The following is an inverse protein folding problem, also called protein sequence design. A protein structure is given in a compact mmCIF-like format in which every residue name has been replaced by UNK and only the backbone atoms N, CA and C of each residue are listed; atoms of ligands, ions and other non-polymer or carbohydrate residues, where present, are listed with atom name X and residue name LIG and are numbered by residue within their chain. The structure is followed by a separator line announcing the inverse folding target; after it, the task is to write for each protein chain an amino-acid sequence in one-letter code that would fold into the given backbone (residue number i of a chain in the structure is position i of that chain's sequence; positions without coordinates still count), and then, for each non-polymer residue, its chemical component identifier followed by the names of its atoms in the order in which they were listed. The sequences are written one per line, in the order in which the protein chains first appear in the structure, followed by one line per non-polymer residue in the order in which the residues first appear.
data_IF_868604909647
#
_entry.id   IF_868604909647
#
_cell.length_a   1.000
_cell.length_b   1.000
_cell.length_c   1.000
_cell.angle_alpha   90.00
_cell.angle_beta   90.00
_cell.angle_gamma   90.00
#
_symmetry.space_group_name_H-M   'P 1'
#
loop_
_entity.id
_entity.type
_entity.pdbx_description
1 polymer ?
#
# COMPACT_ATOMS: atom_id res chain seq x y z
N UNK A 1 16.89 -7.48 4.22
CA UNK A 1 15.31 -6.69 4.66
C UNK A 1 15.59 -5.51 4.11
N UNK A 2 14.74 -4.81 3.20
CA UNK A 2 14.79 -3.31 2.69
C UNK A 2 14.30 -2.51 3.65
N UNK A 3 14.87 -1.62 3.78
CA UNK A 3 15.39 -0.45 5.20
C UNK A 3 14.01 0.30 4.96
N UNK A 4 13.09 0.77 3.68
CA UNK A 4 12.03 1.41 3.41
C UNK A 4 10.98 0.52 3.62
N UNK A 5 10.89 -0.60 3.45
CA UNK A 5 9.89 -1.08 3.46
C UNK A 5 9.40 -0.95 4.95
N UNK A 6 11.21 -1.34 6.11
CA UNK A 6 11.05 -1.70 7.76
C UNK A 6 10.68 -0.18 8.01
N UNK A 7 11.03 0.90 7.66
CA UNK A 7 10.66 2.41 8.04
C UNK A 7 9.28 2.41 8.08
N UNK A 8 8.81 1.98 6.57
CA UNK A 8 7.20 2.05 6.99
C UNK A 8 6.33 1.19 7.35
N UNK A 9 6.62 0.33 7.38
CA UNK A 9 5.69 -0.76 8.62
C UNK A 9 6.05 -0.16 10.06
N UNK A 10 7.05 -0.44 10.53
CA UNK A 10 7.42 0.68 12.24
C UNK A 10 6.67 2.27 12.00
N UNK A 11 6.62 2.90 11.00
CA UNK A 11 5.67 3.91 11.35
C UNK A 11 4.11 3.86 11.23
N UNK A 12 3.74 3.05 10.47
CA UNK A 12 2.74 1.87 10.36
C UNK A 12 1.47 2.08 11.35
N UNK A 13 2.94 0.74 12.31
CA UNK A 13 2.31 0.58 13.59
C UNK A 13 2.53 1.28 14.82
N UNK A 14 3.50 2.79 14.64
CA UNK A 14 3.40 3.25 15.72
C UNK A 14 2.27 4.53 15.78
N UNK A 15 2.07 4.80 14.50
CA UNK A 15 1.07 5.62 14.71
C UNK A 15 -0.73 5.84 14.34
N UNK A 16 -1.28 5.95 13.87
CA UNK A 16 -2.57 5.77 13.54
C UNK A 16 -2.77 6.64 12.35
N UNK A 17 -1.79 5.48 11.64
CA UNK A 17 -2.03 6.27 10.11
C UNK A 17 -3.04 5.23 8.81
N UNK A 18 -3.62 5.22 7.76
CA UNK A 18 -4.19 4.27 7.19
C UNK A 18 -3.82 4.06 6.17
N UNK A 19 -2.14 4.99 5.64
CA UNK A 19 -1.41 3.75 5.05
C UNK A 19 0.20 5.04 5.02
N UNK A 20 0.94 4.08 4.88
CA UNK A 20 2.48 5.38 5.32
C UNK A 20 3.07 4.63 4.15
N UNK A 21 4.07 5.48 3.23
CA UNK A 21 4.70 4.83 1.86
C UNK A 21 6.08 6.03 2.49
N UNK A 22 7.24 5.29 2.06
CA UNK A 22 8.63 5.28 2.44
C UNK A 22 9.78 5.04 1.29
N UNK A 23 10.27 6.54 0.74
CA UNK A 23 11.23 5.72 -0.07
C UNK A 23 12.62 6.74 0.16
N UNK A 24 13.81 5.97 0.44
CA UNK A 24 15.07 6.67 1.01
C UNK A 24 14.66 7.82 2.32
N UNK A 25 15.39 8.91 2.14
CA UNK A 25 14.43 9.52 3.40
C UNK A 25 13.17 10.14 3.22
N UNK A 26 12.40 9.66 2.31
CA UNK A 26 11.20 10.22 2.09
C UNK A 26 10.07 9.72 3.28
N UNK A 27 9.13 10.25 4.16
CA UNK A 27 8.21 9.61 4.63
C UNK A 27 7.01 9.78 4.11
N UNK A 28 5.61 9.64 3.57
CA UNK A 28 4.37 10.22 3.43
C UNK A 28 3.58 9.48 4.02
N UNK A 29 2.80 10.22 5.24
CA UNK A 29 1.70 9.30 5.80
C UNK A 29 0.48 10.02 5.12
N UNK A 30 -1.05 9.19 5.31
CA UNK A 30 -2.42 9.24 5.64
C UNK A 30 -3.31 9.14 6.42
N UNK A 31 -4.11 9.71 7.14
CA UNK A 31 -5.18 9.70 7.55
C UNK A 31 -6.45 9.06 6.72
N UNK A 32 -6.27 9.64 5.41
CA UNK A 32 -7.50 8.78 4.60
C UNK A 32 -7.85 8.01 4.37
N UNK A 33 -9.34 7.75 4.59
CA UNK A 33 -9.72 6.27 4.25
C UNK A 33 -9.64 6.09 3.12
N UNK A 34 -9.82 4.53 2.89
CA UNK A 34 -10.27 3.72 1.78
C UNK A 34 -9.34 4.18 0.34
N UNK A 35 -9.33 4.26 -0.62
CA UNK A 35 -8.36 4.46 -1.97
C UNK A 35 -7.91 5.92 -1.85
N UNK A 36 -8.54 6.94 -0.83
CA UNK A 36 -8.70 8.03 -1.29
C UNK A 36 -7.50 8.55 -1.24
N UNK A 37 -5.93 8.08 -0.91
CA UNK A 37 -4.72 8.57 -1.22
C UNK A 37 -4.36 8.18 -2.23
N UNK A 38 -4.36 7.24 -2.59
CA UNK A 38 -4.05 6.34 -4.08
C UNK A 38 -4.67 7.38 -5.05
N UNK A 39 -6.05 7.28 -5.13
CA UNK A 39 -7.00 8.75 -6.13
C UNK A 39 -6.30 9.91 -6.20
N UNK A 40 -5.54 10.32 -4.69
CA UNK A 40 -5.51 11.69 -4.63
C UNK A 40 -4.03 11.83 -5.66
N UNK A 41 -3.00 10.91 -5.14
CA UNK A 41 -1.75 11.05 -6.06
C UNK A 41 -1.59 10.64 -7.26
N UNK A 42 -2.85 10.05 -7.90
CA UNK A 42 -2.96 9.79 -9.32
C UNK A 42 -3.62 11.20 -9.90
N UNK A 43 -3.96 11.92 -9.23
CA UNK A 43 -4.94 12.91 -10.26
C UNK A 43 -3.73 14.26 -9.90
N UNK A 44 -2.87 14.15 -8.86
CA UNK A 44 -1.91 15.16 -8.71
C UNK A 44 -0.84 14.60 -9.65
N UNK A 45 -0.78 13.28 -10.95
CA UNK A 45 0.08 13.50 -11.10
C UNK A 45 1.20 12.83 -10.93
N UNK A 46 1.21 12.34 -9.80
CA UNK A 46 2.63 11.95 -9.17
C UNK A 46 2.37 9.98 -9.11
N UNK A 47 3.74 9.73 -8.80
CA UNK A 47 3.44 7.69 -9.07
C UNK A 47 4.39 7.97 -7.93
N UNK A 48 4.58 6.27 -7.35
CA UNK A 48 4.92 5.66 -5.94
C UNK A 48 6.20 5.24 -6.24
N UNK A 49 7.00 5.98 -7.27
CA UNK A 49 8.19 4.53 -7.95
C UNK A 49 9.27 4.93 -6.70
N UNK A 50 9.41 3.55 -6.70
CA UNK A 50 10.86 3.43 -5.20
C UNK A 50 9.80 3.88 -4.18
N UNK A 51 8.58 3.58 -3.87
CA UNK A 51 8.00 4.24 -2.36
C UNK A 51 7.64 2.46 -2.14
N UNK A 52 7.68 2.24 -0.70
CA UNK A 52 7.22 1.24 -0.19
C UNK A 52 6.39 1.34 0.72
N UNK A 53 5.33 0.46 0.83
CA UNK A 53 3.70 1.24 1.09
C UNK A 53 3.69 -0.12 2.57
N UNK A 54 2.70 0.57 3.49
CA UNK A 54 2.33 -0.02 4.40
C UNK A 54 1.17 0.47 4.49
N UNK A 55 0.24 -0.53 4.37
CA UNK A 55 -1.78 -0.04 3.97
C UNK A 55 -2.49 -0.32 5.22
N UNK A 56 -3.78 -0.13 5.41
CA UNK A 56 -4.47 -1.01 6.70
C UNK A 56 -5.12 -1.96 6.16
N UNK A 57 -5.54 -1.85 4.88
CA UNK A 57 -5.98 -2.85 4.42
C UNK A 57 -5.83 -3.37 2.80
N UNK A 58 -5.37 -4.01 2.10
CA UNK A 58 -5.43 -4.10 0.52
C UNK A 58 -6.36 -4.81 -0.06
N UNK A 59 -7.20 -4.95 -0.53
CA UNK A 59 -8.28 -5.30 -1.65
C UNK A 59 -7.74 -5.40 -3.10
N UNK A 60 -8.16 -5.64 -4.32
CA UNK A 60 -8.04 -6.10 -5.51
C UNK A 60 -7.47 -4.49 -6.24
N UNK A 61 -8.81 -3.26 -5.68
CA UNK A 61 -8.60 -2.15 -5.74
C UNK A 61 -7.58 -1.68 -6.08
N UNK A 62 -7.08 -1.55 -4.55
CA UNK A 62 -5.74 -1.10 -3.73
C UNK A 62 -4.78 -1.37 -4.91
N UNK A 63 -4.51 -3.23 -4.97
CA UNK A 63 -3.21 -3.40 -5.46
C UNK A 63 -3.15 -3.36 -6.68
N UNK A 64 -4.23 -2.90 -7.27
CA UNK A 64 -4.53 -2.47 -9.01
C UNK A 64 -3.92 -0.79 -9.29
N UNK A 65 -4.32 -0.07 -8.35
CA UNK A 65 -3.88 1.40 -7.82
C UNK A 65 -2.36 1.41 -7.30
N UNK A 66 -1.73 0.52 -6.88
CA UNK A 66 -0.23 0.35 -6.04
C UNK A 66 0.77 0.23 -7.26
N UNK A 67 0.40 -0.87 -7.99
CA UNK A 67 0.33 -1.14 -9.67
C UNK A 67 0.60 -0.23 -10.72
N UNK A 68 -0.26 0.77 -10.93
CA UNK A 68 -0.62 1.62 -11.99
C UNK A 68 0.20 3.22 -11.43
N UNK A 69 0.43 3.25 -9.95
CA UNK A 69 1.47 4.12 -9.58
C UNK A 69 2.99 3.72 -9.31
N UNK A 70 3.26 2.35 -10.00
CA UNK A 70 4.48 1.90 -9.93
C UNK A 70 4.92 1.62 -8.56
N UNK A 71 4.58 1.11 -7.35
CA UNK A 71 4.99 1.06 -6.13
C UNK A 71 6.28 0.09 -6.01
N UNK A 72 6.87 -0.05 -4.82
CA UNK A 72 7.86 -1.31 -5.14
C UNK A 72 7.89 -1.95 -4.25
N UNK A 73 6.93 -2.14 -3.19
CA UNK A 73 6.69 -3.45 -2.56
C UNK A 73 5.11 -2.49 -1.42
N UNK A 74 4.56 -3.52 -1.43
CA UNK A 74 3.32 -3.10 -0.39
C UNK A 74 3.20 -4.31 0.67
N UNK A 75 3.00 -3.76 1.90
CA UNK A 75 2.83 -4.74 3.19
C UNK A 75 1.33 -4.45 3.51
N UNK A 76 0.39 -5.13 3.83
CA UNK A 76 -0.66 -4.87 4.79
C UNK A 76 -1.16 -5.86 5.91
N UNK A 77 -1.46 -5.60 6.98
CA UNK A 77 -2.08 -6.52 7.90
C UNK A 77 -3.05 -7.66 7.42
N UNK A 78 -3.65 -6.89 6.22
CA UNK A 78 -4.85 -7.41 5.55
C UNK A 78 -4.95 -7.74 4.36
N UNK A 79 -4.98 -8.61 3.74
CA UNK A 79 -4.64 -8.41 1.90
C UNK A 79 -5.21 -9.17 1.43
N UNK A 80 -6.66 -9.22 0.11
CA UNK A 80 -7.22 -10.32 -0.29
C UNK A 80 -6.07 -10.67 -1.19
N UNK A 81 -6.84 -12.48 -1.35
CA UNK A 81 -5.46 -12.71 -2.26
C UNK A 81 -5.32 -12.82 -3.36
N UNK A 82 -6.62 -12.40 -4.33
CA UNK A 82 -6.87 -11.38 -5.48
C UNK A 82 -5.97 -10.43 -5.35
N UNK A 83 -5.79 -9.46 -4.21
CA UNK A 83 -4.58 -8.58 -4.52
C UNK A 83 -3.14 -8.70 -4.02
N UNK A 84 -2.72 -10.18 -3.57
CA UNK A 84 -1.51 -10.55 -3.55
C UNK A 84 -1.02 -11.28 -4.50
N UNK A 85 -1.94 -11.90 -5.76
CA UNK A 85 -1.95 -12.47 -6.43
C UNK A 85 -1.40 -11.11 -7.82
N UNK A 86 -2.52 -10.08 -7.80
CA UNK A 86 -1.89 -8.87 -8.90
C UNK A 86 -0.88 -8.52 -8.29
N UNK A 87 -0.41 -7.94 -7.65
CA UNK A 87 0.83 -7.44 -7.08
C UNK A 87 2.04 -8.34 -7.58
N UNK A 88 2.24 -9.56 -7.15
CA UNK A 88 3.14 -10.66 -7.24
C UNK A 88 3.18 -10.67 -9.08
N UNK A 89 1.96 -10.55 -9.61
CA UNK A 89 1.94 -10.59 -11.00
C UNK A 89 2.69 -9.30 -11.42
N UNK A 90 2.58 -8.71 -11.27
CA UNK A 90 3.88 -7.08 -11.46
C UNK A 90 5.08 -6.69 -10.90
N UNK A 91 5.49 -8.14 -10.31
CA UNK A 91 6.52 -7.79 -9.52
C UNK A 91 6.58 -7.25 -8.55
N UNK A 92 5.99 -6.73 -7.79
CA UNK A 92 5.86 -6.14 -6.87
C UNK A 92 5.92 -7.10 -5.41
N UNK A 93 6.50 -6.84 -4.54
CA UNK A 93 6.62 -7.99 -3.13
C UNK A 93 5.75 -7.34 -2.77
N UNK A 94 4.71 -8.41 -2.26
CA UNK A 94 3.26 -8.79 -1.26
C UNK A 94 3.31 -9.09 0.16
N UNK A 95 3.50 -8.01 0.77
CA UNK A 95 3.54 -9.20 2.59
C UNK A 95 2.18 -8.56 3.21
N UNK A 96 1.38 -9.77 4.02
CA UNK A 96 0.27 -9.88 4.52
C UNK A 96 0.59 -10.71 6.20
N UNK A 97 0.03 -9.86 7.44
CA UNK A 97 -0.04 -11.02 8.07
C UNK A 97 -1.30 -11.92 7.81
N UNK A 98 -2.44 -11.53 7.06
CA UNK A 98 -3.34 -12.14 6.72
C UNK A 98 -3.53 -12.16 5.75
N UNK A 99 -4.44 -12.59 4.66
CA UNK A 99 -4.95 -13.06 3.65
C UNK A 99 -6.11 -13.42 3.83
N UNK A 100 -6.82 -12.87 2.86
CA UNK A 100 -8.48 -13.14 3.05
C UNK A 100 -8.73 -12.74 2.03
N UNK A 101 -10.55 -14.07 1.77
CA UNK A 101 -10.42 -14.13 0.10
C UNK A 101 -10.97 -13.01 -0.53
N UNK A 102 -11.72 -12.13 0.10
CA UNK A 102 -12.45 -10.93 -0.60
C UNK A 102 -12.25 -9.59 0.46
N UNK A 103 -12.20 -8.46 -0.25
CA UNK A 103 -12.12 -7.55 0.75
C UNK A 103 -13.19 -6.08 -0.24
N UNK A 104 -13.89 -5.42 0.49
CA UNK A 104 -15.01 -4.82 0.01
C UNK A 104 -14.31 -3.52 0.52
N UNK A 105 -14.15 -2.70 -0.88
CA UNK A 105 -13.28 -1.08 -0.88
C UNK A 105 -14.98 -0.28 -0.47
N UNK A 106 -14.72 -0.01 0.92
CA UNK A 106 -15.57 0.85 1.33
C UNK A 106 -15.22 2.53 0.90
N UNK A 107 -16.12 2.55 0.70
CA UNK A 107 -16.46 3.84 -0.40
C UNK A 107 -16.75 5.21 0.60
N UNK A 108 -16.41 4.64 1.48
CA UNK A 108 -16.94 5.93 2.27
C UNK A 108 -16.44 6.26 3.64
#
# INVERSE_FOLDING_TARGET
MNQAMKKAKETFAQGNYTCVWCRDNELLTSKEAGLRPLLTRIREGKDLSGFYAADKIVGRAAAFLYVKLGAAGVYAPVMSRGAKELLTEYNIPAEADELTENIRNRQN
#
